data_IF_543057998589
#
_entry.id   IF_543057998589
#
_cell.length_a   1.000
_cell.length_b   1.000
_cell.length_c   1.000
_cell.angle_alpha   90.00
_cell.angle_beta   90.00
_cell.angle_gamma   90.00
#
_symmetry.space_group_name_H-M   'P 1'
#
loop_
_entity.id
_entity.type
_entity.pdbx_description
1 polymer ?
#
# COMPACT_ATOMS: atom_id res chain seq x y z
N UNK A 1 21.77 -34.87 -65.54
CA UNK A 1 21.38 -33.87 -65.16
C UNK A 1 20.72 -34.02 -63.85
N UNK A 2 21.85 -34.55 -62.46
CA UNK A 2 21.34 -34.17 -61.27
C UNK A 2 21.27 -33.01 -60.68
N UNK A 3 20.78 -32.67 -60.30
CA UNK A 3 20.64 -30.67 -59.37
C UNK A 3 19.76 -31.10 -58.21
N UNK A 4 20.63 -31.74 -57.58
CA UNK A 4 19.97 -31.67 -55.69
C UNK A 4 19.77 -30.16 -55.34
N UNK A 5 18.40 -30.47 -54.95
CA UNK A 5 18.61 -28.60 -54.61
C UNK A 5 19.01 -28.74 -53.12
N UNK A 6 19.88 -28.38 -52.50
CA UNK A 6 20.19 -28.79 -50.77
C UNK A 6 19.60 -27.57 -49.95
N UNK A 7 18.24 -27.82 -49.07
CA UNK A 7 17.19 -27.24 -48.80
C UNK A 7 18.13 -26.42 -47.40
N UNK A 8 18.53 -25.92 -47.37
CA UNK A 8 19.60 -25.42 -46.17
C UNK A 8 18.92 -25.15 -45.11
N UNK A 9 18.57 -26.02 -43.98
CA UNK A 9 17.80 -25.74 -42.85
C UNK A 9 18.62 -24.73 -42.09
N UNK A 10 17.33 -23.32 -42.09
CA UNK A 10 17.75 -22.33 -41.21
C UNK A 10 17.89 -22.56 -39.78
N UNK A 11 19.20 -22.54 -39.06
CA UNK A 11 19.09 -22.82 -37.65
C UNK A 11 18.69 -21.43 -36.43
N UNK A 12 17.62 -20.66 -36.99
CA UNK A 12 17.38 -19.43 -36.34
C UNK A 12 15.86 -19.30 -35.52
N UNK A 13 15.23 -20.34 -35.35
CA UNK A 13 14.36 -20.71 -34.54
C UNK A 13 14.85 -21.30 -33.52
N UNK A 14 14.68 -20.93 -32.25
CA UNK A 14 14.77 -21.55 -31.08
C UNK A 14 13.42 -22.42 -31.05
N UNK A 15 13.82 -23.08 -30.74
CA UNK A 15 12.54 -24.60 -31.17
C UNK A 15 12.11 -23.95 -29.31
N UNK A 16 11.06 -23.32 -29.18
CA UNK A 16 10.22 -23.49 -28.10
C UNK A 16 9.88 -25.08 -27.54
N UNK A 17 11.11 -25.39 -26.84
CA UNK A 17 10.71 -26.76 -26.30
C UNK A 17 9.64 -27.04 -25.39
N UNK A 18 8.34 -27.57 -25.91
CA UNK A 18 7.54 -28.07 -25.21
C UNK A 18 8.34 -28.44 -23.79
N UNK A 19 8.32 -27.46 -22.56
CA UNK A 19 8.75 -27.93 -21.30
C UNK A 19 7.29 -28.97 -21.66
N UNK A 20 7.50 -30.24 -21.03
CA UNK A 20 6.47 -31.20 -20.36
C UNK A 20 6.53 -30.85 -19.29
N UNK A 21 5.48 -29.86 -19.19
CA UNK A 21 5.13 -29.64 -17.72
C UNK A 21 4.07 -30.53 -17.12
N UNK A 22 5.16 -31.71 -16.61
CA UNK A 22 4.98 -32.42 -15.73
C UNK A 22 3.93 -31.89 -14.63
N UNK A 23 2.47 -32.13 -14.72
CA UNK A 23 1.41 -31.89 -14.37
C UNK A 23 1.59 -32.66 -12.72
N UNK A 24 1.93 -31.67 -11.85
CA UNK A 24 2.00 -32.31 -10.39
C UNK A 24 0.48 -32.65 -10.00
N UNK A 25 0.31 -33.96 -10.13
CA UNK A 25 -1.21 -34.06 -9.29
C UNK A 25 -1.54 -33.44 -8.25
N UNK A 26 -2.51 -32.37 -8.41
CA UNK A 26 -2.51 -31.15 -7.50
C UNK A 26 -4.10 -31.59 -6.43
N UNK A 27 -3.87 -32.75 -5.94
CA UNK A 27 -4.89 -33.87 -5.71
C UNK A 27 -5.20 -32.95 -3.72
N UNK A 28 -4.46 -32.70 -4.03
CA UNK A 28 -4.64 -31.70 -1.94
C UNK A 28 -4.95 -29.87 -2.58
N UNK A 29 -6.00 -29.94 -2.87
CA UNK A 29 -6.61 -28.58 -3.63
C UNK A 29 -6.38 -27.23 -2.62
N UNK A 30 -5.62 -26.39 -2.74
CA UNK A 30 -4.87 -25.20 -2.21
C UNK A 30 -6.51 -24.91 -1.87
N UNK A 31 -7.07 -24.71 -2.30
CA UNK A 31 -8.54 -24.26 -1.78
C UNK A 31 -9.20 -24.30 -0.78
N UNK A 32 -8.99 -26.24 -0.50
CA UNK A 32 -9.82 -26.62 0.62
C UNK A 32 -8.62 -26.61 2.04
N UNK A 33 -7.26 -26.61 1.90
CA UNK A 33 -6.46 -25.84 2.64
C UNK A 33 -6.62 -24.27 3.10
N UNK A 34 -7.39 -23.49 2.12
CA UNK A 34 -7.71 -22.42 1.83
C UNK A 34 -8.63 -21.94 3.56
N UNK A 35 -9.77 -22.59 2.93
CA UNK A 35 -11.04 -22.63 3.99
C UNK A 35 -10.40 -23.08 5.41
N UNK A 36 -9.84 -24.17 5.52
CA UNK A 36 -9.25 -24.74 6.84
C UNK A 36 -8.33 -24.19 7.41
N UNK A 37 -7.49 -23.20 7.17
CA UNK A 37 -6.32 -22.67 7.32
C UNK A 37 -6.70 -21.79 7.81
N UNK A 38 -7.87 -20.92 7.63
CA UNK A 38 -8.87 -19.73 7.92
C UNK A 38 -9.78 -20.14 9.05
N UNK A 39 -10.13 -21.06 8.94
CA UNK A 39 -11.05 -21.56 10.43
C UNK A 39 -10.22 -22.00 11.43
N UNK A 40 -8.89 -22.72 11.10
CA UNK A 40 -7.86 -23.21 12.38
C UNK A 40 -7.15 -21.96 12.72
N UNK A 41 -6.89 -20.70 11.98
CA UNK A 41 -6.52 -19.09 12.73
C UNK A 41 -7.59 -18.58 13.64
N UNK A 42 -8.84 -18.27 13.04
CA UNK A 42 -9.66 -18.04 13.80
C UNK A 42 -10.10 -19.27 14.83
N UNK A 43 -10.35 -20.29 15.09
CA UNK A 43 -10.01 -21.05 16.14
C UNK A 43 -8.85 -20.87 17.50
N UNK A 44 -7.86 -20.99 16.84
CA UNK A 44 -6.52 -20.79 17.99
C UNK A 44 -6.33 -19.48 17.77
N UNK A 45 -6.54 -18.52 17.62
CA UNK A 45 -6.46 -17.24 18.15
C UNK A 45 -7.33 -16.77 18.89
N UNK A 46 -8.01 -17.66 19.38
CA UNK A 46 -9.58 -17.17 20.37
C UNK A 46 -9.44 -17.86 21.80
N UNK A 47 -9.40 -16.96 22.79
CA UNK A 47 -9.22 -17.24 24.21
C UNK A 47 -9.64 -18.92 24.48
N UNK A 48 -11.09 -18.94 23.96
CA UNK A 48 -11.44 -20.26 23.97
C UNK A 48 -11.20 -21.92 24.06
N UNK A 49 -9.82 -21.41 23.17
CA UNK A 49 -9.16 -22.78 22.75
C UNK A 49 -8.52 -23.23 24.05
N UNK A 50 -7.70 -21.96 24.58
CA UNK A 50 -6.88 -22.24 25.61
C UNK A 50 -7.80 -22.79 27.05
N UNK A 51 -8.88 -21.95 27.44
CA UNK A 51 -9.53 -22.74 27.99
C UNK A 51 -10.51 -23.72 27.71
N UNK A 52 -10.92 -24.53 26.97
CA UNK A 52 -11.09 -26.18 26.20
C UNK A 52 -9.87 -26.98 26.60
N UNK A 53 -9.04 -26.47 26.21
CA UNK A 53 -8.00 -27.52 26.40
C UNK A 53 -7.49 -27.72 27.48
N UNK A 54 -7.78 -26.66 28.33
CA UNK A 54 -7.40 -27.05 30.23
C UNK A 54 -8.68 -27.71 30.36
N UNK A 55 -9.71 -27.31 30.22
CA UNK A 55 -10.87 -27.90 30.85
C UNK A 55 -10.66 -29.64 30.84
N UNK A 56 -10.25 -29.86 29.07
CA UNK A 56 -9.80 -31.90 28.98
C UNK A 56 -8.98 -32.13 29.82
N UNK A 57 -7.90 -31.23 29.88
CA UNK A 57 -6.91 -31.84 30.78
C UNK A 57 -7.08 -31.86 31.97
N UNK A 58 -7.84 -31.25 32.93
CA UNK A 58 -8.66 -31.18 34.02
C UNK A 58 -9.11 -32.58 34.18
N UNK A 59 -10.69 -32.47 33.20
CA UNK A 59 -11.41 -33.76 33.08
C UNK A 59 -10.81 -35.17 33.12
N UNK A 60 -9.85 -35.05 31.86
CA UNK A 60 -8.96 -36.26 31.56
C UNK A 60 -8.20 -36.55 33.26
N UNK A 61 -7.55 -35.40 33.80
CA UNK A 61 -6.94 -35.40 35.08
C UNK A 61 -7.85 -36.13 36.36
N UNK A 62 -9.19 -35.73 36.50
CA UNK A 62 -9.99 -36.07 37.40
C UNK A 62 -10.67 -37.39 37.19
N UNK A 63 -11.22 -37.71 36.35
CA UNK A 63 -11.49 -38.77 35.62
C UNK A 63 -10.60 -39.80 36.35
N UNK A 64 -9.10 -39.83 35.59
CA UNK A 64 -8.40 -41.06 36.15
C UNK A 64 -8.40 -41.35 37.05
N UNK A 65 -7.95 -40.19 38.23
CA UNK A 65 -7.69 -40.30 39.69
C UNK A 65 -8.73 -40.27 40.30
N UNK A 66 -9.83 -39.67 39.97
CA UNK A 66 -11.11 -39.75 40.90
C UNK A 66 -12.43 -41.42 41.26
N UNK A 67 -11.53 -41.69 39.38
CA UNK A 67 -12.49 -42.54 39.24
C UNK A 67 -12.15 -44.60 39.67
N UNK A 68 -13.06 -45.01 39.86
CA UNK A 68 -12.95 -46.42 41.15
C UNK A 68 -12.05 -47.44 40.10
N UNK A 69 -11.42 -47.93 40.50
CA UNK A 69 -10.38 -49.23 39.74
C UNK A 69 -10.84 -49.13 38.26
N UNK A 70 -11.97 -50.60 38.25
CA UNK A 70 -12.38 -50.79 37.30
C UNK A 70 -12.90 -49.91 36.27
N UNK A 71 -13.38 -48.89 36.43
CA UNK A 71 -13.58 -47.78 35.06
C UNK A 71 -12.58 -46.19 34.76
N UNK A 72 -10.93 -47.17 35.62
CA UNK A 72 -10.24 -46.17 35.36
C UNK A 72 -9.17 -46.82 33.61
N UNK A 73 -9.52 -45.54 33.15
CA UNK A 73 -9.26 -45.84 31.75
C UNK A 73 -7.83 -45.65 30.67
N UNK A 74 -6.58 -45.01 32.11
CA UNK A 74 -5.51 -45.04 32.38
C UNK A 74 -4.66 -45.11 33.96
N UNK A 75 -4.45 -46.22 33.95
CA UNK A 75 -3.75 -46.68 34.97
C UNK A 75 -2.87 -45.48 35.81
N UNK A 76 -2.03 -44.73 34.42
CA UNK A 76 -0.57 -43.72 34.75
C UNK A 76 -1.35 -42.72 33.92
N UNK A 77 -2.50 -42.15 34.49
CA UNK A 77 -2.93 -40.71 33.92
C UNK A 77 -2.41 -39.68 33.32
N UNK A 78 -0.90 -39.72 34.23
CA UNK A 78 -0.18 -38.49 33.47
C UNK A 78 0.83 -39.06 32.10
N UNK A 79 1.11 -39.97 32.06
CA UNK A 79 2.29 -41.09 31.24
C UNK A 79 1.42 -41.22 29.72
N UNK A 80 0.04 -41.15 29.69
CA UNK A 80 -0.50 -41.29 28.54
C UNK A 80 -1.16 -40.17 28.16
N UNK A 81 -1.13 -38.89 29.00
CA UNK A 81 -1.52 -38.32 28.63
C UNK A 81 -0.21 -37.18 27.84
N UNK A 82 1.11 -37.18 28.46
CA UNK A 82 1.62 -36.63 28.43
C UNK A 82 2.90 -36.73 26.77
N UNK A 83 1.91 -38.13 26.07
CA UNK A 83 2.37 -38.91 25.23
C UNK A 83 2.07 -38.41 23.97
N UNK A 84 0.38 -38.65 24.33
CA UNK A 84 -0.44 -37.80 23.34
C UNK A 84 -0.25 -36.19 23.11
N UNK A 85 -0.26 -35.69 24.25
CA UNK A 85 0.19 -34.04 23.80
C UNK A 85 1.51 -33.69 23.20
N UNK A 86 2.80 -34.85 23.37
CA UNK A 86 3.84 -34.98 22.50
C UNK A 86 3.67 -35.13 21.24
N UNK A 87 3.00 -36.09 21.40
CA UNK A 87 2.53 -36.56 19.30
C UNK A 87 1.52 -35.22 18.79
N UNK A 88 0.30 -34.58 19.30
CA UNK A 88 0.15 -33.51 19.30
C UNK A 88 0.58 -32.25 18.86
N UNK A 89 1.78 -31.79 19.48
CA UNK A 89 2.64 -31.04 19.20
C UNK A 89 3.80 -31.11 17.78
N UNK A 90 4.20 -32.14 18.27
CA UNK A 90 4.53 -33.14 16.77
C UNK A 90 3.66 -32.80 15.39
N UNK A 91 3.10 -33.49 15.09
CA UNK A 91 1.65 -33.51 13.88
C UNK A 91 1.21 -31.84 13.35
N UNK A 92 1.36 -31.11 14.26
CA UNK A 92 0.91 -29.34 14.45
C UNK A 92 2.30 -28.65 13.75
N UNK A 93 3.57 -29.25 14.20
CA UNK A 93 4.64 -28.35 13.71
C UNK A 93 4.48 -28.55 11.58
N UNK A 94 4.46 -29.62 11.17
CA UNK A 94 4.09 -29.72 9.80
C UNK A 94 3.37 -29.09 8.95
N UNK A 95 1.85 -29.36 9.60
CA UNK A 95 0.12 -28.34 9.41
C UNK A 95 1.10 -26.82 9.46
N UNK A 96 1.85 -26.67 10.60
CA UNK A 96 1.86 -25.20 10.92
C UNK A 96 2.94 -24.81 10.03
N UNK A 97 4.12 -25.35 9.08
CA UNK A 97 5.02 -24.97 8.45
C UNK A 97 3.91 -25.33 6.86
N UNK A 98 3.04 -26.00 7.03
CA UNK A 98 2.51 -26.02 5.66
C UNK A 98 1.61 -24.52 5.20
N UNK A 99 1.12 -24.37 6.80
CA UNK A 99 0.01 -23.22 6.87
C UNK A 99 0.75 -21.48 6.47
N UNK A 100 2.50 -21.39 6.65
CA UNK A 100 3.22 -20.86 7.11
C UNK A 100 4.04 -20.21 5.60
N UNK A 101 4.47 -21.54 5.08
CA UNK A 101 4.72 -21.10 3.75
C UNK A 101 3.57 -20.76 2.33
N UNK A 102 2.52 -21.12 2.98
CA UNK A 102 1.15 -20.24 1.86
C UNK A 102 0.93 -18.94 2.55
N UNK A 103 1.15 -18.53 3.57
CA UNK A 103 0.84 -17.44 4.31
C UNK A 103 2.26 -16.83 3.70
N UNK A 104 3.15 -17.13 3.63
CA UNK A 104 4.21 -16.30 2.87
C UNK A 104 4.18 -15.83 1.18
N UNK A 105 3.56 -16.86 0.66
CA UNK A 105 3.18 -16.63 -0.57
C UNK A 105 1.79 -15.12 -0.89
N UNK A 106 1.07 -15.47 -0.13
CA UNK A 106 0.41 -14.15 -0.14
C UNK A 106 0.88 -12.83 0.44
N UNK A 107 2.05 -13.03 1.40
CA UNK A 107 2.66 -11.49 1.59
C UNK A 107 3.36 -11.22 0.54
N UNK A 108 3.92 -12.20 -0.21
CA UNK A 108 5.13 -11.95 -1.09
C UNK A 108 4.25 -11.15 -2.08
N UNK A 109 3.09 -11.78 -2.17
CA UNK A 109 2.00 -11.34 -3.80
C UNK A 109 1.41 -9.97 -3.32
N UNK A 110 0.96 -9.59 -2.22
CA UNK A 110 0.58 -8.78 -1.72
C UNK A 110 1.50 -7.22 -1.39
N UNK A 111 3.10 -7.62 -1.18
CA UNK A 111 3.89 -6.68 -1.13
C UNK A 111 4.61 -6.29 -2.49
N UNK A 112 3.92 -7.48 -3.59
CA UNK A 112 4.40 -7.25 -4.99
C UNK A 112 3.92 -6.23 -5.78
N UNK A 113 2.67 -6.36 -5.51
CA UNK A 113 1.08 -5.63 -5.64
C UNK A 113 1.23 -3.88 -4.78
N UNK A 114 1.96 -3.89 -4.00
CA UNK A 114 1.83 -2.77 -3.14
C UNK A 114 2.79 -1.51 -3.71
N UNK A 115 4.42 -2.51 -3.89
CA UNK A 115 5.48 -1.58 -4.82
C UNK A 115 4.76 -1.27 -6.38
N UNK A 116 4.13 -1.86 -7.20
CA UNK A 116 3.48 -1.66 -8.01
C UNK A 116 2.39 -0.58 -8.24
N UNK A 117 1.69 -0.52 -7.33
CA UNK A 117 1.02 0.98 -6.56
C UNK A 117 1.97 1.92 -6.04
N UNK A 118 2.39 1.93 -5.17
CA UNK A 118 3.28 2.65 -5.08
C UNK A 118 4.41 3.66 -6.05
N UNK A 119 5.46 2.75 -7.09
CA UNK A 119 5.37 3.24 -8.19
C UNK A 119 4.64 3.77 -9.45
N UNK A 120 3.50 3.69 -9.50
CA UNK A 120 2.61 4.34 -9.71
C UNK A 120 1.92 5.71 -9.02
N UNK A 121 1.67 5.82 -8.34
CA UNK A 121 1.65 6.85 -7.27
C UNK A 121 2.85 7.60 -7.00
N UNK A 122 3.86 7.58 -7.09
CA UNK A 122 4.76 7.95 -7.68
C UNK A 122 4.73 8.73 -9.21
N UNK A 123 4.48 8.16 -9.82
CA UNK A 123 4.54 8.53 -11.63
C UNK A 123 3.28 9.59 -11.49
N UNK A 124 2.27 9.35 -10.89
CA UNK A 124 1.18 10.12 -11.04
C UNK A 124 1.17 11.48 -10.27
N UNK A 125 2.21 11.25 -9.24
CA UNK A 125 2.31 12.86 -8.42
C UNK A 125 3.45 13.59 -9.29
N UNK A 126 4.31 12.93 -10.21
CA UNK A 126 5.57 13.45 -10.84
C UNK A 126 4.73 13.86 -11.74
N UNK A 127 3.33 13.32 -12.25
CA UNK A 127 2.92 14.05 -13.54
C UNK A 127 2.18 15.02 -13.38
N UNK A 128 1.34 15.12 -12.08
CA UNK A 128 0.65 16.34 -11.38
C UNK A 128 1.14 17.54 -11.01
N UNK A 129 2.27 17.11 -10.43
CA UNK A 129 3.26 18.13 -10.32
C UNK A 129 3.91 19.10 -11.41
N UNK A 130 4.13 17.99 -12.71
CA UNK A 130 4.51 18.82 -14.07
C UNK A 130 3.63 19.38 -14.87
N UNK A 131 2.22 19.09 -14.41
CA UNK A 131 1.07 19.83 -14.89
C UNK A 131 0.76 20.66 -14.33
N UNK A 132 0.45 21.01 -12.71
CA UNK A 132 0.26 22.09 -11.99
C UNK A 132 1.72 23.39 -12.28
N UNK A 133 2.99 22.62 -12.70
CA UNK A 133 4.18 23.39 -12.51
C UNK A 133 3.93 24.29 -14.40
N UNK A 134 3.48 23.93 -15.09
CA UNK A 134 2.77 23.89 -16.36
C UNK A 134 1.61 25.04 -16.57
N UNK A 135 0.60 24.73 -15.13
CA UNK A 135 -0.71 25.66 -15.59
C UNK A 135 -0.04 26.74 -14.76
N UNK A 136 0.66 26.87 -13.87
CA UNK A 136 1.09 27.72 -13.04
C UNK A 136 1.77 28.72 -14.02
N UNK A 137 2.70 28.25 -15.23
CA UNK A 137 3.28 29.18 -16.22
C UNK A 137 2.23 29.93 -16.66
N UNK A 138 1.43 29.06 -17.73
CA UNK A 138 0.00 29.54 -18.56
C UNK A 138 -0.42 30.66 -17.79
N UNK A 139 -0.64 30.69 -16.58
CA UNK A 139 -1.74 31.46 -15.99
C UNK A 139 -0.52 32.86 -15.65
N UNK A 140 0.74 32.90 -15.30
CA UNK A 140 1.35 33.76 -14.78
C UNK A 140 1.72 34.51 -16.57
N UNK A 141 1.63 34.01 -17.40
CA UNK A 141 1.74 34.80 -18.72
C UNK A 141 0.50 35.25 -19.14
N UNK A 142 -1.06 34.48 -18.66
CA UNK A 142 -2.49 34.87 -18.74
C UNK A 142 -2.54 36.09 -18.06
N UNK A 143 -2.41 36.43 -16.74
CA UNK A 143 -2.62 37.73 -15.59
C UNK A 143 -1.48 37.82 -15.18
N UNK A 144 -1.47 39.01 -14.50
CA UNK A 144 -2.57 39.55 -13.77
C UNK A 144 -2.26 41.13 -13.57
N UNK A 145 -0.96 42.09 -14.03
CA UNK A 145 -0.84 43.02 -13.89
C UNK A 145 -0.93 43.88 -14.82
N UNK A 146 0.08 43.49 -15.80
CA UNK A 146 0.16 44.68 -17.24
C UNK A 146 -1.13 44.32 -17.97
N UNK A 147 -1.74 43.24 -18.43
CA UNK A 147 -2.80 43.18 -18.63
C UNK A 147 -3.73 43.38 -18.57
N UNK A 148 -4.41 43.30 -17.12
CA UNK A 148 -5.18 44.35 -16.52
C UNK A 148 -4.67 45.81 -16.61
N UNK A 149 -3.68 45.67 -15.91
CA UNK A 149 -3.25 47.41 -16.43
C UNK A 149 -3.51 48.14 -17.83
N UNK A 150 -3.19 47.20 -18.48
CA UNK A 150 -3.01 48.01 -20.12
C UNK A 150 -5.15 48.15 -20.59
N UNK A 151 -5.68 47.15 -20.49
CA UNK A 151 -7.07 47.05 -20.66
C UNK A 151 -7.38 48.03 -19.79
N UNK A 152 -7.41 48.01 -18.26
CA UNK A 152 -7.66 49.50 -17.89
C UNK A 152 -7.64 50.57 -17.97
N UNK A 153 -6.40 50.96 -19.01
CA UNK A 153 -5.82 52.11 -19.17
C UNK A 153 -6.47 52.19 -20.80
N UNK A 154 -6.41 50.94 -21.58
CA UNK A 154 -7.74 51.57 -23.03
C UNK A 154 -8.72 52.00 -22.78
N UNK A 155 -9.51 51.32 -21.60
CA UNK A 155 -10.45 51.81 -21.28
C UNK A 155 -10.68 52.77 -20.48
N UNK A 156 -9.69 53.59 -20.14
CA UNK A 156 -9.73 54.68 -19.40
C UNK A 156 -9.59 56.09 -20.69
N UNK A 157 -8.88 55.53 -21.65
CA UNK A 157 -8.80 55.97 -22.67
C UNK A 157 -9.81 55.98 -23.85
N UNK A 158 -10.56 55.23 -23.60
CA UNK A 158 -11.61 55.14 -24.41
C UNK A 158 -12.79 56.23 -23.82
N UNK A 159 -12.78 55.94 -22.71
CA UNK A 159 -14.08 56.73 -21.88
C UNK A 159 -13.58 58.65 -22.14
N UNK A 160 -12.57 58.49 -22.06
CA UNK A 160 -11.73 60.09 -21.86
C UNK A 160 -12.14 60.45 -23.83
N UNK A 161 -12.10 59.84 -24.04
CA UNK A 161 -12.00 59.88 -25.79
C UNK A 161 -13.86 60.24 -26.30
N UNK A 162 -14.54 59.25 -25.58
CA UNK A 162 -15.71 59.66 -25.49
C UNK A 162 -16.38 60.84 -24.94
N UNK A 163 -15.68 61.50 -23.96
CA UNK A 163 -16.13 62.64 -23.58
C UNK A 163 -16.75 62.67 -22.48
N UNK A 164 -16.91 61.21 -21.71
CA UNK A 164 -17.23 61.14 -20.09
C UNK A 164 -15.15 61.24 -19.20
N UNK A 165 -15.57 62.76 -18.54
CA UNK A 165 -14.06 62.94 -17.87
C UNK A 165 -14.64 62.53 -16.85
N UNK A 166 -13.61 61.54 -16.38
CA UNK A 166 -13.38 60.51 -14.79
C UNK A 166 -12.57 61.90 -14.26
N UNK A 167 -13.23 62.41 -13.38
CA UNK A 167 -12.99 63.57 -12.59
C UNK A 167 -11.77 62.55 -11.52
N UNK A 168 -10.15 63.36 -11.61
CA UNK A 168 -9.58 62.66 -10.32
C UNK A 168 -9.90 63.60 -9.38
N UNK A 169 -10.90 62.53 -8.32
CA UNK A 169 -10.62 63.17 -6.70
C UNK A 169 -9.00 63.30 -6.61
N UNK A 170 -8.46 64.52 -6.85
CA UNK A 170 -7.07 64.75 -6.18
C UNK A 170 -7.49 65.55 -4.81
N UNK A 171 -7.56 65.08 -3.48
CA UNK A 171 -7.63 65.61 -2.35
C UNK A 171 -6.10 66.65 -2.28
N UNK A 172 -6.14 67.60 -2.64
CA UNK A 172 -5.25 68.31 -1.95
C UNK A 172 -5.92 69.57 -1.04
N UNK A 173 -5.62 69.29 0.34
CA UNK A 173 -5.55 70.01 0.76
C UNK A 173 -4.43 70.46 1.60
N UNK A 174 -3.76 71.51 1.37
CA UNK A 174 -3.05 72.58 1.36
C UNK A 174 -1.98 72.58 3.03
N UNK A 175 -0.76 73.64 2.89
CA UNK A 175 0.63 73.64 3.56
C UNK A 175 0.07 73.72 4.62
N UNK A 176 1.02 74.03 5.88
CA UNK A 176 0.70 74.69 7.35
C UNK A 176 2.64 74.44 7.54
N UNK A 177 3.44 75.35 7.30
CA UNK A 177 3.98 75.81 8.05
C UNK A 177 5.26 75.35 9.36
N UNK A 178 6.30 75.15 8.98
CA UNK A 178 7.46 74.48 9.76
C UNK A 178 7.72 75.21 11.16
N UNK A 179 8.12 75.15 12.29
CA UNK A 179 9.70 75.37 12.29
C UNK A 179 10.44 73.99 12.64
N UNK A 180 11.85 74.02 12.14
CA UNK A 180 13.08 73.78 13.01
C UNK A 180 12.90 72.94 14.29
N UNK A 181 13.98 71.89 14.16
CA UNK A 181 14.59 70.86 14.96
C UNK A 181 15.46 69.68 14.74
N UNK A 182 16.82 69.71 14.77
CA UNK A 182 17.57 69.83 15.13
C UNK A 182 19.15 69.10 14.86
N UNK A 183 20.15 69.42 14.19
CA UNK A 183 21.06 68.91 13.56
C UNK A 183 21.95 68.01 14.60
N UNK A 184 21.93 67.27 15.10
CA UNK A 184 22.61 66.16 15.85
C UNK A 184 23.29 65.62 15.31
N UNK A 185 24.39 65.93 15.02
CA UNK A 185 25.75 65.80 14.62
C UNK A 185 26.22 64.54 15.54
N UNK A 186 26.50 63.53 15.28
CA UNK A 186 27.83 62.16 15.65
C UNK A 186 27.89 61.60 14.56
N UNK A 187 29.35 61.36 14.00
CA UNK A 187 30.18 60.46 13.77
C UNK A 187 31.28 60.17 14.77
N UNK A 188 31.45 59.12 15.61
CA UNK A 188 32.45 57.65 15.98
C UNK A 188 31.91 56.75 15.97
#
# INVERSE_FOLDING_TARGET
MAERDRRRTRVDQPRTGGRRRLSRPTLFSEEAFGVLSEKFARFMGTAYFLIGMTLFVLVWLLWNTLAPQPLRFDPYAFIFLTLMLSLQASYAAPLILLAQNRQADRDRVALEQDRSRDERALADTEFLTREVAALRLAMRDSATRDFVRSELRDLLDEMEERGLAVTKHTDAQAPADGPAADEGRRPT
#
